data_IF_758835450830
#
_entry.id   IF_758835450830
#
_cell.length_a   1.000
_cell.length_b   1.000
_cell.length_c   1.000
_cell.angle_alpha   90.00
_cell.angle_beta   90.00
_cell.angle_gamma   90.00
#
_symmetry.space_group_name_H-M   'P 1'
#
loop_
_entity.id
_entity.type
_entity.pdbx_description
1 polymer ?
#
# COMPACT_ATOMS: atom_id res chain seq x y z
N UNK A 1 -7.75 13.91 16.80
CA UNK A 1 -8.58 12.26 16.82
C UNK A 1 -9.65 11.77 16.88
N UNK A 2 -10.61 11.66 17.48
CA UNK A 2 -11.81 10.91 16.66
C UNK A 2 -12.64 12.05 15.29
N UNK A 3 -12.17 13.05 15.21
CA UNK A 3 -13.02 13.46 14.33
C UNK A 3 -11.87 12.91 13.01
N UNK A 4 -10.64 13.01 12.92
CA UNK A 4 -9.57 12.50 12.07
C UNK A 4 -10.00 11.00 11.40
N UNK A 5 -10.23 9.97 12.51
CA UNK A 5 -10.58 8.63 12.39
C UNK A 5 -11.67 8.45 12.15
N UNK A 6 -12.53 9.48 11.99
CA UNK A 6 -14.08 9.15 11.28
C UNK A 6 -13.84 9.72 9.98
N UNK A 7 -13.12 10.74 9.53
CA UNK A 7 -12.84 11.08 8.26
C UNK A 7 -11.74 10.72 7.32
N UNK A 8 -10.76 9.41 8.01
CA UNK A 8 -10.17 8.70 7.26
C UNK A 8 -9.17 9.41 6.27
N UNK A 9 -8.72 10.45 6.53
CA UNK A 9 -7.68 11.36 5.45
C UNK A 9 -6.69 10.56 5.62
N UNK A 10 -5.76 10.51 4.36
CA UNK A 10 -4.48 9.65 3.92
C UNK A 10 -4.66 8.66 4.78
N UNK A 11 -5.60 7.59 4.31
CA UNK A 11 -5.59 6.38 5.18
C UNK A 11 -5.06 5.39 4.04
N UNK A 12 -5.44 5.16 3.04
CA UNK A 12 -5.09 3.99 2.18
C UNK A 12 -3.91 4.71 0.54
N UNK A 13 -2.57 3.92 0.75
CA UNK A 13 -1.97 4.48 -0.39
C UNK A 13 -1.85 3.13 -1.45
N UNK A 14 -2.40 3.11 -2.35
CA UNK A 14 -2.47 2.07 -3.35
C UNK A 14 -1.04 2.58 -4.19
N UNK A 15 0.05 2.08 -4.24
CA UNK A 15 1.08 1.73 -4.97
C UNK A 15 0.97 0.47 -6.06
N UNK A 16 1.20 1.14 -7.65
CA UNK A 16 1.65 0.00 -8.61
C UNK A 16 2.67 -0.08 -9.25
N UNK A 17 3.03 -1.35 -9.87
CA UNK A 17 4.44 -0.64 -10.68
C UNK A 17 3.65 -1.27 -11.97
N UNK A 18 4.10 -0.44 -12.48
CA UNK A 18 3.36 -0.33 -14.13
C UNK A 18 5.20 -0.31 -14.97
N UNK A 19 4.80 -1.57 -16.33
CA UNK A 19 5.63 -1.93 -17.24
C UNK A 19 5.52 -0.80 -18.73
N UNK A 20 6.31 -0.29 -18.47
CA UNK A 20 5.74 0.97 -19.50
C UNK A 20 5.87 0.59 -20.92
N UNK A 21 7.08 -0.62 -20.88
CA UNK A 21 7.53 -1.29 -22.42
C UNK A 21 5.89 -2.30 -22.84
N UNK A 22 5.08 -2.75 -21.83
CA UNK A 22 3.97 -3.63 -22.44
C UNK A 22 2.71 -2.77 -21.69
N UNK A 23 2.88 -1.34 -20.72
CA UNK A 23 1.85 -1.13 -20.59
C UNK A 23 1.04 -1.62 -20.05
N UNK A 24 1.32 -2.65 -18.83
CA UNK A 24 0.55 -3.52 -18.10
C UNK A 24 1.04 -3.82 -16.17
N UNK A 25 0.68 -3.66 -15.84
CA UNK A 25 0.64 -3.63 -14.00
C UNK A 25 1.20 -4.92 -13.76
N UNK A 26 2.25 -4.77 -13.43
CA UNK A 26 2.93 -5.75 -12.97
C UNK A 26 3.55 -6.09 -11.57
N UNK A 27 3.07 -5.26 -10.67
CA UNK A 27 3.04 -4.86 -9.27
C UNK A 27 2.22 -4.51 -8.33
N UNK A 28 1.10 -4.84 -7.17
CA UNK A 28 0.54 -3.66 -6.56
C UNK A 28 0.84 -3.90 -5.18
N UNK A 29 0.51 -3.04 -4.16
CA UNK A 29 0.93 -2.92 -2.99
C UNK A 29 -0.06 -2.09 -2.15
N UNK A 30 -0.44 -2.27 -1.34
CA UNK A 30 -1.61 -1.52 -0.87
C UNK A 30 -0.93 -1.27 1.15
N UNK A 31 -0.73 0.45 0.82
CA UNK A 31 -0.41 0.45 2.72
C UNK A 31 -1.25 1.49 3.40
N UNK A 32 -1.93 0.51 4.30
CA UNK A 32 -3.12 1.17 5.34
C UNK A 32 -2.82 1.66 6.53
N UNK A 33 -2.92 2.88 6.60
CA UNK A 33 -2.63 4.20 7.90
C UNK A 33 -4.08 3.96 8.68
N UNK A 34 -4.05 2.94 9.55
CA UNK A 34 -5.01 2.71 10.53
C UNK A 34 -4.97 4.04 11.68
N UNK A 35 -5.70 4.73 12.25
CA UNK A 35 -5.63 5.71 13.19
C UNK A 35 -6.29 5.17 14.64
N UNK A 36 -5.50 4.71 15.63
CA UNK A 36 -5.99 4.33 17.02
C UNK A 36 -6.07 5.53 18.31
N UNK A 37 -6.65 4.98 19.32
CA UNK A 37 -6.13 5.90 19.92
C UNK A 37 -5.25 5.79 20.89
N UNK A 38 -4.56 4.53 20.81
CA UNK A 38 -3.33 4.15 21.85
C UNK A 38 -1.87 4.55 20.89
N UNK A 39 -0.84 4.60 21.42
CA UNK A 39 0.43 5.22 20.93
C UNK A 39 0.64 5.99 19.68
N UNK A 40 0.71 6.84 20.40
CA UNK A 40 0.52 8.52 19.42
C UNK A 40 -0.62 8.30 18.16
N UNK A 41 -1.62 7.58 18.35
CA UNK A 41 -2.98 7.67 17.70
C UNK A 41 -2.42 6.31 16.18
N UNK A 42 -1.58 6.29 15.87
CA UNK A 42 -1.69 5.58 14.20
C UNK A 42 -0.73 4.32 14.04
N UNK A 43 -1.20 3.12 13.40
CA UNK A 43 -0.22 1.95 13.05
C UNK A 43 -0.43 2.29 11.25
N UNK A 44 0.72 1.42 10.58
CA UNK A 44 0.81 1.45 8.98
C UNK A 44 0.40 -0.40 8.89
N UNK A 45 -0.53 -0.78 7.98
CA UNK A 45 -0.27 -2.50 7.36
C UNK A 45 -0.17 -1.92 5.76
N UNK A 46 1.15 -2.95 5.70
CA UNK A 46 1.18 -3.35 4.14
C UNK A 46 0.12 -4.44 3.93
N UNK A 47 -0.72 -4.62 3.06
CA UNK A 47 -1.45 -5.12 2.35
C UNK A 47 -1.31 -5.73 1.23
N UNK A 48 -2.04 -6.90 0.30
CA UNK A 48 -2.05 -6.87 -0.78
C UNK A 48 -0.71 -6.78 -1.80
N UNK A 49 0.08 -7.42 -1.51
CA UNK A 49 1.25 -6.98 -2.44
C UNK A 49 1.71 -8.21 -2.68
N UNK A 50 1.04 -8.03 -3.85
CA UNK A 50 1.50 -9.06 -5.49
C UNK A 50 2.19 -8.50 -6.42
N UNK A 51 3.04 -8.94 -6.94
CA UNK A 51 4.22 -9.18 -7.89
C UNK A 51 3.83 -9.98 -8.88
N UNK A 52 3.50 -9.96 -10.30
CA UNK A 52 3.58 -10.83 -11.57
C UNK A 52 4.45 -11.48 -11.54
N UNK A 53 3.69 -12.76 -11.54
CA UNK A 53 5.28 -14.02 -11.77
C UNK A 53 6.25 -14.40 -12.41
N UNK A 54 5.67 -13.36 -13.82
CA UNK A 54 6.81 -13.27 -14.70
C UNK A 54 7.97 -12.28 -14.64
N UNK A 55 7.89 -11.58 -12.95
CA UNK A 55 8.75 -10.57 -12.61
C UNK A 55 9.10 -11.07 -10.99
N UNK A 56 8.77 -12.21 -11.06
CA UNK A 56 9.51 -12.66 -9.53
C UNK A 56 10.99 -12.65 -9.52
N UNK A 57 11.59 -12.46 -8.74
CA UNK A 57 13.31 -12.34 -8.97
C UNK A 57 13.84 -11.03 -9.30
N UNK A 58 13.36 -10.05 -10.04
CA UNK A 58 13.83 -8.79 -9.89
C UNK A 58 14.04 -7.99 -8.92
N UNK A 59 13.40 -8.61 -8.26
CA UNK A 59 13.87 -7.33 -6.43
C UNK A 59 12.56 -6.22 -6.11
N UNK A 60 11.65 -6.38 -7.13
CA UNK A 60 10.50 -5.34 -6.69
C UNK A 60 9.98 -5.23 -5.43
N UNK A 61 10.18 -6.36 -4.88
CA UNK A 61 9.12 -6.53 -3.71
C UNK A 61 9.83 -6.07 -2.16
N UNK A 62 11.25 -5.92 -2.65
CA UNK A 62 12.08 -5.18 -1.39
C UNK A 62 12.45 -3.92 -1.08
#
# INVERSE_FOLDING_TARGET
CYTTMKACPNTYFVTVIEDTSTNQIVGSATLVVEQKFIHECARGRVEDVVVSSNYRGKQLGK
#
